data_IF_997753772324
#
_entry.id   IF_997753772324
#
_cell.length_a   1.000
_cell.length_b   1.000
_cell.length_c   1.000
_cell.angle_alpha   90.00
_cell.angle_beta   90.00
_cell.angle_gamma   90.00
#
_symmetry.space_group_name_H-M   'P 1'
#
loop_
_entity.id
_entity.type
_entity.pdbx_description
1 polymer ?
#
# COMPACT_ATOMS: atom_id res chain seq x y z
N UNK A 1 -20.50 -5.30 16.28
CA UNK A 1 -20.69 -5.76 15.08
C UNK A 1 -19.88 -5.90 14.16
N UNK A 2 -19.55 -7.25 13.22
CA UNK A 2 -18.27 -7.54 12.69
C UNK A 2 -18.88 -6.90 11.77
N UNK A 3 -17.77 -6.35 10.75
CA UNK A 3 -17.45 -5.57 9.88
C UNK A 3 -17.75 -6.14 8.55
N UNK A 4 -18.42 -5.88 7.71
CA UNK A 4 -19.22 -6.24 6.51
C UNK A 4 -18.00 -6.47 5.33
N UNK A 5 -17.71 -7.96 4.29
CA UNK A 5 -17.08 -7.78 3.92
C UNK A 5 -16.46 -7.08 2.83
N UNK A 6 -15.30 -6.93 2.50
CA UNK A 6 -14.93 -5.98 1.67
C UNK A 6 -14.77 -6.66 -0.02
N UNK A 7 -16.02 -5.38 -0.56
CA UNK A 7 -15.91 -6.01 -1.79
C UNK A 7 -14.58 -5.98 -2.90
N UNK A 8 -14.77 -6.56 -3.84
CA UNK A 8 -13.29 -6.74 -4.37
C UNK A 8 -13.85 -6.54 -6.30
N UNK A 9 -13.31 -5.79 -6.96
CA UNK A 9 -14.12 -5.90 -8.18
C UNK A 9 -12.28 -5.78 -9.15
N UNK A 10 -12.24 -6.03 -10.40
CA UNK A 10 -11.23 -6.29 -10.95
C UNK A 10 -10.65 -4.63 -11.41
N UNK A 11 -11.78 -3.59 -11.83
CA UNK A 11 -11.70 -2.19 -12.15
C UNK A 11 -11.97 -0.90 -11.50
N UNK A 12 -11.94 -1.42 -9.86
CA UNK A 12 -12.40 -0.53 -8.97
C UNK A 12 -10.81 -0.22 -7.98
N UNK A 13 -11.22 1.17 -7.80
CA UNK A 13 -9.54 1.61 -7.12
C UNK A 13 -9.92 1.80 -6.04
N UNK A 14 -8.75 1.78 -5.34
CA UNK A 14 -8.97 1.13 -3.96
C UNK A 14 -7.66 2.20 -3.35
N UNK A 15 -8.24 3.24 -2.24
CA UNK A 15 -7.44 3.38 -1.03
C UNK A 15 -6.70 2.67 -0.25
N UNK A 16 -5.59 2.42 -0.18
CA UNK A 16 -4.98 1.58 0.83
C UNK A 16 -3.69 2.98 1.68
N UNK A 17 -4.00 2.62 3.10
CA UNK A 17 -3.16 3.43 3.86
C UNK A 17 -2.37 2.08 4.90
N UNK A 18 -1.11 2.55 4.93
CA UNK A 18 -0.22 1.52 5.35
C UNK A 18 0.24 2.25 6.88
N UNK A 19 0.29 1.71 7.82
CA UNK A 19 0.64 2.56 9.07
C UNK A 19 1.55 1.42 9.69
N UNK A 20 2.70 2.22 10.75
CA UNK A 20 3.32 1.79 11.58
C UNK A 20 2.79 0.82 12.43
N UNK A 21 3.13 -0.21 13.54
CA UNK A 21 2.52 -0.74 14.80
C UNK A 21 2.79 1.14 15.63
N UNK A 22 1.89 0.92 16.90
CA UNK A 22 1.99 2.22 17.56
C UNK A 22 3.11 2.44 18.25
N UNK A 23 3.63 3.58 18.47
CA UNK A 23 5.02 3.81 18.81
C UNK A 23 6.20 4.65 18.00
N UNK A 24 6.36 3.33 16.54
CA UNK A 24 7.26 4.16 15.87
C UNK A 24 6.75 4.64 14.32
N UNK A 25 8.05 5.31 14.10
CA UNK A 25 7.86 5.89 12.43
C UNK A 25 7.65 4.76 11.26
N UNK A 26 6.88 4.77 10.04
CA UNK A 26 6.60 4.04 9.23
C UNK A 26 7.93 4.23 8.76
N UNK A 27 8.72 4.97 8.28
CA UNK A 27 10.01 5.56 7.88
C UNK A 27 10.65 6.50 8.74
N UNK A 28 11.85 5.54 9.05
CA UNK A 28 12.81 6.24 10.13
C UNK A 28 13.97 7.05 9.28
N UNK A 29 14.22 6.71 8.04
CA UNK A 29 14.69 7.29 7.54
C UNK A 29 13.99 7.44 5.81
N UNK A 30 14.86 8.59 5.11
CA UNK A 30 14.31 8.71 3.27
C UNK A 30 14.71 7.36 3.16
N UNK A 31 15.51 6.57 3.03
CA UNK A 31 15.88 5.83 2.41
C UNK A 31 14.96 4.25 2.54
N UNK A 32 14.33 4.17 3.97
CA UNK A 32 13.22 3.43 3.88
C UNK A 32 12.01 3.21 3.09
N UNK A 33 11.41 4.95 2.85
CA UNK A 33 10.51 5.07 1.80
C UNK A 33 11.02 5.13 0.27
N UNK A 34 12.26 5.25 0.70
CA UNK A 34 12.36 4.99 -1.35
C UNK A 34 12.67 3.35 -1.21
N UNK A 35 12.89 2.87 -0.30
CA UNK A 35 13.31 0.82 -0.54
C UNK A 35 11.34 0.81 -0.79
N UNK A 36 10.68 1.37 0.08
CA UNK A 36 9.29 0.69 0.48
C UNK A 36 8.60 1.20 -1.10
N UNK A 37 8.93 2.31 -1.68
CA UNK A 37 8.39 2.76 -3.06
C UNK A 37 8.90 1.84 -4.07
N UNK A 38 10.25 1.50 -4.27
CA UNK A 38 10.71 0.30 -5.15
C UNK A 38 10.06 -1.06 -5.12
N UNK A 39 9.92 -1.45 -3.87
CA UNK A 39 9.19 -2.62 -3.60
C UNK A 39 7.53 -2.44 -4.79
N UNK A 40 6.72 -1.51 -3.85
CA UNK A 40 5.65 -1.37 -4.84
C UNK A 40 5.87 -1.32 -6.02
N UNK A 41 6.54 -0.45 -6.56
CA UNK A 41 6.97 -0.38 -7.99
C UNK A 41 7.23 -1.78 -9.04
N UNK A 42 7.87 -2.58 -8.17
CA UNK A 42 8.37 -4.01 -8.85
C UNK A 42 7.29 -4.88 -8.50
N UNK A 43 6.06 -4.93 -7.49
CA UNK A 43 4.96 -5.71 -7.49
C UNK A 43 3.97 -4.84 -8.22
N UNK A 44 4.27 -3.49 -8.92
CA UNK A 44 3.25 -2.92 -10.29
C UNK A 44 3.66 -3.17 -11.28
N UNK A 45 4.94 -3.72 -11.93
CA UNK A 45 4.72 -4.73 -12.73
C UNK A 45 4.76 -5.93 -12.70
N UNK A 46 4.94 -6.82 -11.69
CA UNK A 46 4.48 -8.17 -11.00
C UNK A 46 2.75 -8.08 -11.57
N UNK A 47 2.24 -7.67 -11.26
CA UNK A 47 0.21 -7.77 -10.61
C UNK A 47 -0.26 -6.42 -11.72
N UNK A 48 0.42 -5.53 -12.49
CA UNK A 48 -0.13 -4.61 -13.26
C UNK A 48 -1.60 -3.85 -12.80
N UNK A 49 -0.71 -3.22 -11.46
CA UNK A 49 -1.68 -2.46 -11.30
C UNK A 49 -1.36 -0.86 -11.62
N UNK A 50 -2.29 -0.07 -11.34
CA UNK A 50 -1.91 0.68 -11.11
C UNK A 50 -1.81 2.06 -10.21
N UNK A 51 -1.25 2.80 -9.71
CA UNK A 51 -0.82 3.81 -8.25
C UNK A 51 -1.40 4.92 -9.03
N UNK A 52 -2.44 5.70 -8.17
CA UNK A 52 -3.22 6.86 -8.37
C UNK A 52 -2.59 7.64 -7.37
N UNK A 53 -2.11 9.03 -7.79
CA UNK A 53 -1.94 10.06 -6.47
C UNK A 53 -3.21 11.02 -6.05
#
# INVERSE_FOLDING_TARGET
>A
MPRAARIKSTDSIYHIMVRSNDGLLLFRENKDKDAFLNLVKGYQEQFGFKVYA
#
